data_IF_227837839297
#
_entry.id   IF_227837839297
#
_cell.length_a   1.000
_cell.length_b   1.000
_cell.length_c   1.000
_cell.angle_alpha   90.00
_cell.angle_beta   90.00
_cell.angle_gamma   90.00
#
_symmetry.space_group_name_H-M   'P 1'
#
loop_
_entity.id
_entity.type
_entity.pdbx_description
1 polymer ?
#
# COMPACT_ATOMS: atom_id res chain seq x y z
N UNK A 1 2.25 12.49 7.32
CA UNK A 1 2.86 12.74 5.93
C UNK A 1 2.53 12.68 4.85
N UNK A 2 3.12 13.03 3.96
CA UNK A 2 2.95 12.89 2.20
C UNK A 2 2.73 11.65 2.01
N UNK A 3 1.80 11.15 1.26
CA UNK A 3 1.60 9.30 1.06
C UNK A 3 1.08 9.71 -0.60
N UNK A 4 1.72 8.39 -0.77
CA UNK A 4 1.81 7.63 -2.02
C UNK A 4 0.19 7.31 -2.92
N UNK A 5 -0.41 7.36 -1.62
CA UNK A 5 -2.02 6.98 -1.73
C UNK A 5 -2.33 5.97 -2.56
N UNK A 6 -1.53 5.29 -3.50
CA UNK A 6 -2.08 3.29 -4.12
C UNK A 6 -0.54 2.72 -4.50
N UNK A 7 0.15 2.53 -3.54
CA UNK A 7 1.15 1.83 -3.10
C UNK A 7 0.95 0.39 -3.51
N UNK A 8 0.28 -0.01 -4.88
CA UNK A 8 -0.03 -1.70 -5.13
C UNK A 8 0.95 -2.16 -6.10
N UNK A 9 1.22 -3.35 -6.48
CA UNK A 9 2.59 -3.74 -7.10
C UNK A 9 2.11 -3.50 -8.61
N UNK A 10 1.20 -3.75 -9.33
CA UNK A 10 0.93 -3.12 -10.62
C UNK A 10 0.96 -1.49 -11.23
N UNK A 11 1.04 -1.19 -9.71
CA UNK A 11 1.29 0.62 -9.89
C UNK A 11 2.92 0.81 -9.90
N UNK A 12 3.67 -0.02 -9.26
CA UNK A 12 4.68 0.16 -9.19
C UNK A 12 5.70 0.29 -10.93
N UNK A 13 6.32 0.45 -11.41
CA UNK A 13 7.01 0.88 -12.93
C UNK A 13 8.76 0.76 -12.33
N UNK A 14 9.33 -0.18 -12.51
CA UNK A 14 10.62 -0.18 -12.36
C UNK A 14 11.69 0.03 -14.20
N UNK A 15 12.13 1.08 -13.74
CA UNK A 15 12.94 1.10 -15.16
C UNK A 15 14.15 -0.21 -15.15
N UNK A 16 14.47 -0.37 -16.69
CA UNK A 16 14.99 -1.42 -16.43
C UNK A 16 16.86 -1.45 -16.67
N UNK A 17 16.54 -0.01 -15.86
CA UNK A 17 18.53 0.90 -15.95
C UNK A 17 19.04 0.35 -15.21
N UNK A 18 20.82 0.19 -15.24
CA UNK A 18 21.65 -0.03 -13.49
C UNK A 18 21.88 1.06 -13.11
N UNK A 19 21.24 1.25 -12.17
CA UNK A 19 20.38 0.42 -11.14
C UNK A 19 19.36 0.19 -10.97
N UNK A 20 18.46 -0.15 -10.78
CA UNK A 20 16.81 -0.14 -11.43
C UNK A 20 16.16 1.10 -10.34
N UNK A 21 15.73 1.89 -11.12
CA UNK A 21 14.80 2.69 -10.73
C UNK A 21 12.92 2.54 -10.85
N UNK A 22 12.50 3.15 -9.09
CA UNK A 22 10.94 3.44 -9.25
C UNK A 22 10.84 4.08 -9.75
N UNK A 23 10.30 4.28 -10.97
CA UNK A 23 9.51 5.51 -11.86
C UNK A 23 7.90 4.96 -11.19
N UNK A 24 7.50 5.98 -10.42
CA UNK A 24 6.37 5.73 -9.64
C UNK A 24 4.54 5.39 -10.00
N UNK A 25 3.74 4.97 -9.35
CA UNK A 25 2.83 4.52 -10.00
C UNK A 25 1.47 6.14 -9.84
N UNK A 26 0.48 5.27 -10.27
CA UNK A 26 -0.71 6.23 -9.84
C UNK A 26 -0.81 7.28 -8.78
N UNK A 27 -0.35 8.26 -9.06
CA UNK A 27 -0.68 10.14 -7.80
C UNK A 27 -2.10 10.08 -7.36
N UNK A 28 -3.07 9.24 -8.27
CA UNK A 28 -4.79 9.65 -7.74
C UNK A 28 -5.30 9.96 -6.45
N UNK A 29 -4.61 8.99 -5.73
CA UNK A 29 -4.60 8.81 -4.04
C UNK A 29 -3.77 9.82 -3.57
N UNK A 30 -2.89 10.52 -4.08
CA UNK A 30 -1.33 11.43 -3.11
C UNK A 30 -1.95 12.17 -2.32
N UNK A 31 -1.66 12.36 -0.99
CA UNK A 31 -2.22 13.40 -0.18
C UNK A 31 -1.72 13.53 1.27
N UNK A 32 -2.48 14.18 2.41
CA UNK A 32 -1.94 14.66 3.48
C UNK A 32 -2.55 13.62 4.44
N UNK A 33 -2.28 12.10 4.64
CA UNK A 33 -3.04 10.86 5.10
C UNK A 33 -2.33 11.06 6.35
N UNK A 34 -2.91 10.19 7.25
CA UNK A 34 -2.06 9.29 8.39
C UNK A 34 -1.45 8.51 7.93
N UNK A 35 0.12 8.36 8.67
CA UNK A 35 1.28 7.53 8.75
C UNK A 35 0.75 6.14 8.38
N UNK A 36 -0.28 5.78 8.79
CA UNK A 36 -0.59 4.12 8.41
C UNK A 36 -1.30 3.69 7.21
N UNK A 37 -1.95 5.39 6.36
CA UNK A 37 -2.73 5.15 5.64
C UNK A 37 -2.03 4.57 3.50
N UNK A 38 -0.75 4.30 3.91
CA UNK A 38 0.61 3.46 3.26
C UNK A 38 0.16 2.21 3.61
N UNK A 39 -0.02 1.94 4.19
CA UNK A 39 -0.36 0.27 5.35
C UNK A 39 -1.41 0.07 4.10
N UNK A 40 -1.98 0.95 4.91
CA UNK A 40 -3.31 0.16 4.91
C UNK A 40 -4.06 0.04 2.85
N UNK A 41 -3.73 0.94 2.33
CA UNK A 41 -4.01 0.94 0.62
C UNK A 41 -2.70 -0.38 0.34
N UNK A 42 -1.64 -0.71 0.72
CA UNK A 42 -0.77 -1.67 0.33
C UNK A 42 -1.43 -2.71 0.61
N UNK A 43 -2.05 -3.17 1.63
CA UNK A 43 -2.30 -4.69 2.21
C UNK A 43 -3.49 -4.63 1.76
N UNK A 44 -4.67 -4.06 1.35
CA UNK A 44 -5.95 -4.09 1.00
C UNK A 44 -6.63 -4.71 -0.17
N UNK A 45 -6.27 -4.31 -1.21
CA UNK A 45 -6.00 -5.21 -2.10
C UNK A 45 -5.23 -5.91 -2.91
N UNK A 46 -4.53 -6.69 -1.79
CA UNK A 46 -3.49 -7.52 -1.95
C UNK A 46 -4.05 -8.86 -1.18
N UNK A 47 -3.53 -10.31 -1.95
CA UNK A 47 -3.91 -11.42 -1.61
C UNK A 47 -2.95 -11.66 0.19
N UNK A 48 -3.72 -12.09 0.77
CA UNK A 48 -3.68 -12.49 2.34
C UNK A 48 -2.17 -13.38 2.20
N UNK A 49 -2.06 -14.26 1.34
CA UNK A 49 -0.88 -15.06 1.23
C UNK A 49 0.45 -15.01 0.48
N UNK A 50 -0.35 -13.67 -0.29
CA UNK A 50 0.85 -13.31 -1.28
C UNK A 50 2.27 -12.96 -0.99
N UNK A 51 3.51 -13.01 -1.62
CA UNK A 51 4.47 -12.27 -1.43
C UNK A 51 4.84 -10.76 -1.04
N UNK A 52 3.76 -10.31 -1.58
CA UNK A 52 3.46 -8.99 -1.57
C UNK A 52 3.20 -8.18 0.05
N UNK A 53 2.47 -8.91 0.07
CA UNK A 53 1.67 -8.33 1.87
C UNK A 53 3.04 -9.48 2.64
N UNK A 54 3.18 -10.56 2.57
CA UNK A 54 3.89 -11.19 3.85
C UNK A 54 5.55 -11.01 3.36
N UNK A 55 6.09 -10.30 2.68
CA UNK A 55 7.64 -10.23 2.42
C UNK A 55 8.07 -8.65 1.89
N UNK A 56 7.26 -8.26 1.36
CA UNK A 56 7.23 -7.15 0.51
C UNK A 56 6.83 -5.94 1.55
N UNK A 57 5.76 -5.64 1.82
CA UNK A 57 5.19 -4.71 2.42
C UNK A 57 5.86 -4.54 3.69
N UNK A 58 6.09 -5.58 5.06
CA UNK A 58 7.18 -5.44 6.20
C UNK A 58 8.65 -4.66 5.76
N UNK A 59 9.27 -5.07 4.91
CA UNK A 59 10.72 -4.29 4.62
C UNK A 59 10.40 -2.89 3.97
N UNK A 60 9.86 -2.33 3.53
CA UNK A 60 9.16 -1.28 3.04
C UNK A 60 8.28 0.07 3.37
N UNK A 61 7.18 -0.53 4.33
CA UNK A 61 6.41 0.26 4.85
C UNK A 61 6.70 0.24 6.12
N UNK A 62 6.34 1.20 7.33
CA UNK A 62 5.82 0.62 8.83
C UNK A 62 4.38 0.00 8.91
N UNK A 63 4.81 -0.68 9.83
CA UNK A 63 3.67 -1.64 10.34
C UNK A 63 2.48 -1.00 11.01
N UNK A 64 1.15 -1.22 10.52
CA UNK A 64 0.45 -0.61 11.58
C UNK A 64 -0.77 -1.38 11.78
N UNK A 65 -0.80 -2.80 12.05
CA UNK A 65 -1.32 -3.82 12.47
C UNK A 65 -2.79 -3.46 12.66
N UNK A 66 -2.89 -2.64 13.94
CA UNK A 66 -4.16 -2.35 14.85
C UNK A 66 -5.11 -1.46 13.86
N UNK A 67 -4.45 -0.33 13.22
CA UNK A 67 -4.88 0.49 12.31
C UNK A 67 -5.47 -0.20 11.27
N UNK A 68 -4.69 -1.43 10.28
CA UNK A 68 -5.44 -1.82 9.34
C UNK A 68 -6.59 -2.91 9.72
N UNK A 69 -6.88 -3.60 11.10
CA UNK A 69 -7.81 -4.09 11.09
C UNK A 69 -9.09 -3.05 11.68
N UNK A 70 -8.64 -1.91 12.12
CA UNK A 70 -10.38 -0.54 11.98
C UNK A 70 -9.84 -0.42 10.44
N UNK A 71 -9.41 -0.38 9.98
CA UNK A 71 -9.71 -0.08 8.85
C UNK A 71 -10.28 -1.07 7.78
N UNK A 72 -10.11 -2.23 8.19
CA UNK A 72 -10.50 -3.14 7.69
C UNK A 72 -12.13 -3.51 7.65
N UNK A 73 -12.08 -3.32 9.52
CA UNK A 73 -13.52 -3.59 10.06
C UNK A 73 -14.37 -2.51 9.29
N UNK A 74 -14.30 -1.10 8.96
CA UNK A 74 -14.86 -0.04 8.37
C UNK A 74 -15.48 0.13 7.22
N UNK A 75 -14.15 -0.83 6.00
CA UNK A 75 -14.46 -0.69 5.11
C UNK A 75 -15.31 -2.00 4.70
N UNK A 76 -15.49 -3.17 5.34
CA UNK A 76 -16.56 -4.29 5.45
C UNK A 76 -18.04 -3.50 5.93
N UNK A 77 -17.92 -2.35 7.04
CA UNK A 77 -18.88 -1.83 7.36
C UNK A 77 -19.78 -1.19 5.87
N UNK A 78 -18.71 -0.17 5.04
CA UNK A 78 -19.31 0.29 4.22
C UNK A 78 -19.74 -0.27 2.98
N UNK A 79 -19.47 -1.65 3.00
CA UNK A 79 -20.09 -2.83 1.80
C UNK A 79 -18.76 -2.29 0.09
N UNK A 80 -17.77 -1.58 0.60
CA UNK A 80 -16.80 -1.55 -0.38
C UNK A 80 -15.71 -3.11 -0.21
N UNK A 81 -16.14 -3.40 -1.19
CA UNK A 81 -16.16 -5.05 -1.63
C UNK A 81 -15.68 -4.71 -2.92
#
# INVERSE_FOLDING_TARGET
MLTYGDLHRGNIIISRTDPPRVMGGTQLNSGWYPDYWEYCKALYPSHYNGDWRNTWIPRIVEQYPEEFTAFSEYVMQIGAI
#
